data_IF_506739917810
#
_entry.id   IF_506739917810
#
_cell.length_a   1.000
_cell.length_b   1.000
_cell.length_c   1.000
_cell.angle_alpha   90.00
_cell.angle_beta   90.00
_cell.angle_gamma   90.00
#
_symmetry.space_group_name_H-M   'P 1'
#
loop_
_entity.id
_entity.type
_entity.pdbx_description
1 polymer ?
#
# COMPACT_ATOMS: atom_id res chain seq x y z
N UNK A 1 45.31 4.43 -52.08
CA UNK A 1 45.87 3.48 -52.43
C UNK A 1 46.75 2.77 -52.08
N UNK A 2 47.79 3.47 -51.92
CA UNK A 2 48.91 2.69 -51.84
C UNK A 2 48.92 2.63 -49.91
N UNK A 3 48.56 3.58 -49.10
CA UNK A 3 48.52 3.44 -47.78
C UNK A 3 46.98 2.44 -47.33
N UNK A 4 46.61 1.76 -47.91
CA UNK A 4 45.50 0.51 -48.12
C UNK A 4 46.47 -0.67 -47.80
N UNK A 5 47.26 -0.84 -49.24
CA UNK A 5 48.37 -1.68 -48.81
C UNK A 5 49.38 -1.70 -47.99
N UNK A 6 49.58 -1.12 -47.70
CA UNK A 6 50.99 -0.75 -46.81
C UNK A 6 50.32 -1.63 -45.43
N UNK A 7 49.04 -0.75 -45.44
CA UNK A 7 48.22 -1.33 -44.00
C UNK A 7 48.14 -3.48 -43.92
N UNK A 8 47.86 -3.20 -45.09
CA UNK A 8 47.55 -5.04 -45.27
C UNK A 8 48.62 -5.66 -44.88
N UNK A 9 50.04 -5.47 -46.09
CA UNK A 9 51.04 -5.77 -46.27
C UNK A 9 51.67 -5.90 -44.59
N UNK A 10 51.65 -4.60 -44.08
CA UNK A 10 52.06 -4.80 -42.65
C UNK A 10 51.35 -5.86 -41.81
N UNK A 11 49.67 -5.84 -41.84
CA UNK A 11 48.89 -6.61 -41.10
C UNK A 11 49.31 -8.29 -41.15
N UNK A 12 49.87 -8.71 -42.22
CA UNK A 12 50.04 -9.79 -42.70
C UNK A 12 51.41 -10.09 -42.13
N UNK A 13 52.42 -9.19 -42.50
CA UNK A 13 53.91 -9.39 -41.56
C UNK A 13 53.90 -10.18 -40.84
N UNK A 14 54.67 -11.12 -40.22
CA UNK A 14 55.65 -11.75 -38.96
C UNK A 14 56.14 -10.85 -38.04
N UNK A 15 55.97 -9.69 -38.28
CA UNK A 15 56.52 -8.46 -37.12
C UNK A 15 55.21 -7.51 -36.84
N UNK A 16 53.83 -8.23 -37.59
CA UNK A 16 52.75 -7.32 -36.54
C UNK A 16 52.09 -8.10 -35.82
N UNK A 17 52.53 -9.54 -35.12
CA UNK A 17 51.99 -10.54 -34.50
C UNK A 17 52.10 -10.21 -33.36
N UNK A 18 53.36 -10.02 -32.60
CA UNK A 18 53.39 -9.08 -31.27
C UNK A 18 51.99 -8.07 -31.42
N UNK A 19 52.17 -6.86 -31.61
CA UNK A 19 51.39 -6.03 -32.07
C UNK A 19 49.51 -6.39 -31.76
N UNK A 20 49.46 -7.30 -32.80
CA UNK A 20 48.02 -7.96 -33.38
C UNK A 20 47.62 -8.62 -32.06
N UNK A 21 48.70 -9.22 -31.28
CA UNK A 21 48.06 -10.21 -29.94
C UNK A 21 47.90 -9.36 -28.89
N UNK A 22 48.79 -8.46 -28.35
CA UNK A 22 48.89 -6.98 -27.27
C UNK A 22 47.22 -5.99 -27.46
N UNK A 23 46.59 -5.98 -28.64
CA UNK A 23 45.44 -5.54 -29.12
C UNK A 23 44.53 -6.66 -29.06
N UNK A 24 44.73 -7.94 -29.06
CA UNK A 24 43.73 -9.00 -28.78
C UNK A 24 43.39 -9.02 -27.66
N UNK A 25 44.62 -9.18 -26.67
CA UNK A 25 44.65 -9.13 -25.16
C UNK A 25 43.70 -7.75 -24.27
N UNK A 26 43.91 -6.74 -25.39
CA UNK A 26 43.49 -5.35 -24.73
C UNK A 26 42.21 -5.44 -24.93
N UNK A 27 41.55 -6.07 -25.79
CA UNK A 27 40.18 -5.94 -26.36
C UNK A 27 39.44 -7.13 -25.48
N UNK A 28 39.92 -8.62 -25.58
CA UNK A 28 39.55 -8.99 -24.21
C UNK A 28 39.25 -8.38 -22.92
N UNK A 29 40.04 -7.90 -22.21
CA UNK A 29 40.62 -7.39 -21.10
C UNK A 29 39.50 -6.46 -21.38
N UNK A 30 39.08 -5.24 -22.10
CA UNK A 30 38.16 -4.70 -21.87
C UNK A 30 36.62 -5.26 -21.65
N UNK A 31 36.38 -6.08 -22.66
CA UNK A 31 35.25 -6.39 -22.59
C UNK A 31 34.88 -7.51 -21.60
N UNK A 32 35.84 -8.56 -21.14
CA UNK A 32 35.98 -9.26 -19.94
C UNK A 32 35.51 -8.02 -18.30
N UNK A 33 36.20 -6.92 -18.59
CA UNK A 33 35.64 -5.59 -17.71
C UNK A 33 34.40 -5.31 -17.35
N UNK A 34 34.41 -5.08 -18.91
CA UNK A 34 32.78 -4.97 -18.81
C UNK A 34 31.18 -5.79 -18.40
N UNK A 35 31.74 -6.84 -18.97
CA UNK A 35 30.91 -8.18 -18.18
C UNK A 35 30.77 -8.23 -17.20
N UNK A 36 32.08 -7.74 -16.15
CA UNK A 36 32.17 -8.43 -14.95
C UNK A 36 31.33 -7.08 -14.05
N UNK A 37 31.84 -5.75 -14.61
CA UNK A 37 31.08 -4.66 -14.30
C UNK A 37 29.28 -4.83 -14.61
N UNK A 38 29.14 -5.02 -15.27
CA UNK A 38 27.28 -5.45 -15.94
C UNK A 38 26.77 -6.67 -14.90
N UNK A 39 27.64 -7.19 -14.86
CA UNK A 39 27.17 -8.48 -13.58
C UNK A 39 27.11 -8.38 -12.47
N UNK A 40 28.26 -7.22 -11.54
CA UNK A 40 28.05 -6.83 -10.84
C UNK A 40 26.63 -5.81 -10.42
N UNK A 41 26.44 -4.58 -11.10
CA UNK A 41 25.68 -4.18 -11.20
C UNK A 41 24.22 -4.56 -11.20
N UNK A 42 23.71 -5.64 -11.89
CA UNK A 42 23.00 -6.29 -11.69
C UNK A 42 22.61 -6.98 -10.72
N UNK A 43 23.49 -7.05 -9.96
CA UNK A 43 23.59 -7.75 -8.84
C UNK A 43 23.25 -7.05 -7.61
N UNK A 44 23.80 -5.55 -7.47
CA UNK A 44 23.64 -4.53 -6.91
C UNK A 44 22.26 -4.51 -6.86
N UNK A 45 21.72 -3.74 -8.23
CA UNK A 45 20.26 -3.55 -8.51
C UNK A 45 19.49 -4.35 -7.68
N UNK A 46 19.50 -5.87 -8.01
CA UNK A 46 18.46 -6.64 -8.10
C UNK A 46 18.61 -6.74 -5.95
N UNK A 47 19.50 -6.38 -5.73
CA UNK A 47 19.56 -6.47 -3.80
C UNK A 47 19.08 -5.58 -3.52
N UNK A 48 19.39 -4.30 -3.57
CA UNK A 48 18.57 -2.81 -3.72
C UNK A 48 16.69 -3.00 -3.23
N UNK A 49 16.39 -3.36 -5.06
CA UNK A 49 14.99 -3.65 -5.17
C UNK A 49 14.43 -4.34 -4.03
N UNK A 50 15.10 -5.48 -3.90
CA UNK A 50 14.38 -6.85 -2.84
C UNK A 50 14.50 -6.00 -1.49
N UNK A 51 15.41 -5.20 -1.04
CA UNK A 51 15.17 -4.44 0.18
C UNK A 51 14.37 -3.61 0.04
N UNK A 52 13.70 -2.61 -0.56
CA UNK A 52 13.05 -1.57 -1.06
C UNK A 52 11.55 -2.40 -1.20
N UNK A 53 11.74 -3.37 -2.26
CA UNK A 53 9.97 -4.03 -1.65
C UNK A 53 9.92 -4.95 -0.47
N UNK A 54 10.83 -5.22 0.55
CA UNK A 54 10.66 -5.53 1.35
C UNK A 54 10.25 -4.64 2.88
N UNK A 55 11.07 -3.34 2.27
CA UNK A 55 10.88 -2.11 3.40
C UNK A 55 9.68 -1.68 3.24
N UNK A 56 9.01 -1.67 2.25
CA UNK A 56 7.79 -1.49 1.74
C UNK A 56 6.37 -1.93 1.99
N UNK A 57 6.79 -3.00 2.17
CA UNK A 57 5.98 -4.31 2.96
C UNK A 57 5.63 -4.51 4.17
N UNK A 58 6.83 -4.17 5.12
CA UNK A 58 6.86 -3.71 6.40
C UNK A 58 6.27 -2.90 6.70
N UNK A 59 7.01 -1.57 6.33
CA UNK A 59 6.17 -0.54 6.59
C UNK A 59 4.51 -0.44 6.44
N UNK A 60 4.01 -0.69 5.32
CA UNK A 60 2.52 -0.90 5.41
C UNK A 60 1.92 -1.73 6.63
N UNK A 61 2.67 -2.87 6.62
CA UNK A 61 1.90 -3.50 7.66
C UNK A 61 2.45 -2.81 9.30
N UNK A 62 3.29 -2.21 9.24
CA UNK A 62 3.20 -1.62 10.64
C UNK A 62 2.43 -0.84 10.40
N UNK A 63 2.12 0.39 9.21
CA UNK A 63 1.56 1.11 9.67
C UNK A 63 -0.54 0.32 9.72
N UNK A 64 -0.92 -0.74 9.21
CA UNK A 64 -1.90 -1.42 9.86
C UNK A 64 -1.71 -1.71 11.12
N UNK A 65 -0.60 -1.99 11.91
CA UNK A 65 -0.83 -2.36 13.06
C UNK A 65 -0.83 -1.32 14.43
N UNK A 66 0.03 -0.28 14.14
CA UNK A 66 -0.21 0.72 14.55
C UNK A 66 -1.87 1.86 14.15
N UNK A 67 -2.41 1.55 13.16
CA UNK A 67 -3.99 1.85 13.01
C UNK A 67 -4.47 1.04 14.35
N UNK A 68 -4.58 -0.25 14.12
CA UNK A 68 -5.10 -1.26 14.72
C UNK A 68 -5.11 -1.14 16.43
N UNK A 69 -3.76 -0.36 16.68
CA UNK A 69 -3.92 -0.25 18.03
C UNK A 69 -4.75 1.10 18.48
N UNK A 70 -4.63 2.07 17.71
CA UNK A 70 -5.10 3.57 17.52
C UNK A 70 -7.21 3.27 17.77
N UNK A 71 -7.24 1.99 16.64
CA UNK A 71 -8.81 1.71 16.56
C UNK A 71 -9.38 1.43 17.74
N UNK A 72 -8.52 0.27 18.20
CA UNK A 72 -9.12 -0.37 19.52
C UNK A 72 -9.01 0.58 20.93
N UNK A 73 -8.69 1.60 20.78
CA UNK A 73 -9.04 2.79 21.71
C UNK A 73 -9.76 4.00 21.48
N UNK A 74 -10.58 3.75 19.96
CA UNK A 74 -10.81 4.49 19.15
C UNK A 74 -12.45 5.48 20.64
N UNK A 75 -13.12 5.18 20.65
CA UNK A 75 -14.04 5.49 21.96
C UNK A 75 -13.19 5.94 22.83
N UNK A 76 -12.18 6.10 23.66
CA UNK A 76 -11.61 6.83 24.44
C UNK A 76 -10.47 8.19 24.18
N UNK A 77 -10.47 7.99 22.69
CA UNK A 77 -10.17 9.02 21.95
C UNK A 77 -10.99 10.21 22.19
N UNK A 78 -10.04 11.62 21.73
CA UNK A 78 -10.89 12.89 21.72
C UNK A 78 -11.45 13.33 20.22
N UNK A 79 -12.58 13.91 20.28
CA UNK A 79 -13.06 13.91 18.62
C UNK A 79 -12.13 14.55 17.59
N UNK A 80 -10.98 15.01 17.96
CA UNK A 80 -9.91 15.48 17.23
C UNK A 80 -9.09 14.47 16.55
N UNK A 81 -8.51 13.42 17.54
CA UNK A 81 -7.62 12.51 17.70
C UNK A 81 -8.46 11.02 16.88
N UNK A 82 -9.86 10.89 16.93
CA UNK A 82 -10.19 10.10 16.48
C UNK A 82 -10.42 10.33 14.53
N UNK A 83 -10.34 11.93 14.51
CA UNK A 83 -10.46 12.05 12.96
C UNK A 83 -8.69 11.68 12.41
N UNK A 84 -7.88 11.81 13.31
CA UNK A 84 -6.42 11.21 12.70
C UNK A 84 -6.47 9.80 12.76
N UNK A 85 -7.13 9.54 13.91
CA UNK A 85 -6.89 7.99 13.69
C UNK A 85 -7.71 6.54 12.58
N UNK A 86 -8.94 7.65 11.71
CA UNK A 86 -9.52 7.63 11.00
C UNK A 86 -8.70 7.72 9.33
N UNK A 87 -8.35 9.08 9.45
CA UNK A 87 -7.02 9.32 8.65
C UNK A 87 -5.86 8.40 8.41
N UNK A 88 -5.07 7.79 9.28
CA UNK A 88 -4.20 7.09 9.35
C UNK A 88 -5.07 5.40 9.34
N UNK A 89 -6.31 5.05 9.44
CA UNK A 89 -6.55 4.01 8.72
C UNK A 89 -6.34 3.81 7.57
N UNK A 90 -6.80 5.08 6.52
CA UNK A 90 -6.98 5.17 5.44
C UNK A 90 -5.72 5.68 4.73
N UNK A 91 -5.13 6.09 5.25
CA UNK A 91 -3.68 5.84 4.58
C UNK A 91 -3.01 4.59 4.63
N UNK A 92 -3.38 3.93 6.02
CA UNK A 92 -2.39 2.53 5.92
C UNK A 92 -3.14 1.45 4.83
N UNK A 93 -4.29 1.36 4.46
CA UNK A 93 -5.28 0.82 3.52
C UNK A 93 -4.26 1.16 2.11
N UNK A 94 -4.17 2.69 2.08
CA UNK A 94 -3.48 3.06 0.70
C UNK A 94 -2.46 2.26 0.64
N UNK A 95 -1.40 2.61 1.23
CA UNK A 95 -0.26 1.85 1.63
C UNK A 95 -0.16 0.27 1.01
N UNK A 96 -0.90 -0.44 1.62
CA UNK A 96 -1.40 -1.86 1.46
C UNK A 96 -1.83 -2.44 -0.06
N UNK A 97 -2.84 -1.41 -0.33
CA UNK A 97 -2.87 -1.33 -1.71
C UNK A 97 -2.11 -1.48 -3.07
N UNK A 98 -0.99 -0.22 -2.68
CA UNK A 98 -0.05 0.01 -3.38
C UNK A 98 0.88 -0.59 -3.63
N UNK A 99 1.17 -2.04 -2.91
CA UNK A 99 2.02 -2.71 -2.74
C UNK A 99 2.18 -3.74 -3.91
N UNK A 100 2.84 -4.11 -4.32
CA UNK A 100 3.22 -5.05 -5.97
C UNK A 100 2.67 -6.45 -5.47
N UNK A 101 1.74 -6.90 -4.54
CA UNK A 101 1.41 -7.89 -4.31
C UNK A 101 0.06 -8.30 -4.48
N UNK A 102 -0.12 -9.15 -5.68
CA UNK A 102 -1.35 -9.69 -6.25
C UNK A 102 -2.68 -9.99 -5.97
N UNK A 103 -2.55 -10.19 -4.16
CA UNK A 103 -3.71 -9.98 -3.38
C UNK A 103 -3.53 -8.95 -2.22
N UNK A 104 -2.66 -7.82 -2.61
CA UNK A 104 -2.94 -6.76 -1.74
C UNK A 104 -4.13 -6.10 -1.18
N UNK A 105 -5.01 -5.92 -2.73
CA UNK A 105 -6.44 -5.28 -2.61
C UNK A 105 -7.14 -6.60 -1.54
N UNK A 106 -6.91 -7.77 -1.24
CA UNK A 106 -8.00 -8.32 -0.87
C UNK A 106 -7.65 -8.31 0.99
N UNK A 107 -6.15 -8.25 1.26
CA UNK A 107 -5.44 -7.92 2.16
C UNK A 107 -6.29 -7.06 2.49
N UNK A 108 -6.14 -5.51 2.32
CA UNK A 108 -6.68 -4.17 2.00
C UNK A 108 -8.55 -4.59 2.71
N UNK A 109 -8.91 -5.08 2.38
CA UNK A 109 -10.79 -5.46 2.26
C UNK A 109 -10.24 -6.14 3.77
N UNK A 110 -9.83 -7.61 4.14
CA UNK A 110 -9.78 -8.12 5.00
C UNK A 110 -9.50 -7.00 6.12
N UNK A 111 -8.00 -6.23 6.25
CA UNK A 111 -7.91 -5.68 7.42
C UNK A 111 -8.94 -4.24 7.45
N UNK A 112 -9.51 -4.01 6.54
CA UNK A 112 -10.59 -2.51 6.73
C UNK A 112 -11.74 -3.11 8.05
N UNK A 113 -11.82 -4.48 7.03
CA UNK A 113 -13.43 -4.99 7.99
C UNK A 113 -12.46 -5.42 9.69
N UNK A 114 -11.84 -5.83 9.84
CA UNK A 114 -11.01 -5.66 11.09
C UNK A 114 -10.43 -4.89 12.24
N UNK A 115 -10.29 -3.86 11.33
CA UNK A 115 -10.50 -2.66 11.83
C UNK A 115 -11.69 -1.73 12.25
N UNK A 116 -12.44 -2.25 11.44
CA UNK A 116 -14.03 -1.28 11.66
C UNK A 116 -14.32 -2.46 12.85
N UNK A 117 -14.23 -3.88 12.76
CA UNK A 117 -14.73 -4.78 14.05
C UNK A 117 -13.82 -4.29 15.36
N UNK A 118 -12.51 -4.19 15.81
CA UNK A 118 -11.67 -3.55 16.48
C UNK A 118 -12.36 -2.13 17.08
N UNK A 119 -12.85 -1.13 16.20
CA UNK A 119 -13.15 -0.15 16.21
C UNK A 119 -14.60 -0.42 16.94
N UNK A 120 -15.32 -1.21 16.77
CA UNK A 120 -17.17 -1.54 17.41
C UNK A 120 -16.48 -1.95 18.59
N UNK A 121 -16.14 -2.76 18.77
CA UNK A 121 -14.95 -3.71 20.21
C UNK A 121 -14.94 -2.66 21.29
N UNK A 122 -14.01 -1.54 20.74
CA UNK A 122 -13.34 -0.51 21.37
C UNK A 122 -14.71 0.15 22.42
N UNK A 123 -15.71 -0.18 22.21
CA UNK A 123 -16.62 0.55 22.95
C UNK A 123 -17.12 0.13 23.71
N UNK A 124 -17.06 -1.51 23.69
CA UNK A 124 -17.73 -2.49 24.69
C UNK A 124 -16.24 -3.32 25.68
N UNK A 125 -15.11 -3.55 25.15
CA UNK A 125 -14.02 -4.46 25.40
C UNK A 125 -12.72 -3.11 26.08
N UNK A 126 -12.88 -2.34 25.91
CA UNK A 126 -11.95 -0.88 26.22
C UNK A 126 -10.46 -1.65 25.91
N UNK A 127 -9.44 -1.84 26.62
CA UNK A 127 -7.87 -2.12 26.73
C UNK A 127 -7.89 -3.97 26.39
N UNK A 128 -8.80 -4.52 26.41
CA UNK A 128 -9.05 -6.34 26.17
C UNK A 128 -8.49 -6.42 24.83
N UNK A 129 -8.36 -5.65 23.83
CA UNK A 129 -8.03 -5.91 22.21
C UNK A 129 -6.70 -6.45 22.25
N UNK A 130 -5.96 -6.56 23.40
CA UNK A 130 -4.58 -6.77 23.00
C UNK A 130 -4.43 -8.12 22.03
N UNK A 131 -5.07 -9.24 22.79
CA UNK A 131 -5.04 -10.59 21.41
C UNK A 131 -5.34 -10.48 20.56
N UNK A 132 -6.33 -9.61 20.52
CA UNK A 132 -6.91 -9.51 18.79
C UNK A 132 -6.15 -8.41 18.14
N UNK A 133 -5.52 -7.99 18.14
CA UNK A 133 -4.30 -6.71 17.63
C UNK A 133 -3.06 -7.42 17.49
N UNK A 134 -2.53 -8.48 18.04
CA UNK A 134 -1.48 -9.69 18.26
C UNK A 134 -2.13 -10.95 17.11
N UNK A 135 -3.20 -11.10 17.49
CA UNK A 135 -3.76 -11.67 15.87
C UNK A 135 -3.35 -11.46 14.49
N UNK A 136 -4.06 -10.27 14.24
CA UNK A 136 -4.12 -9.31 13.50
C UNK A 136 -3.05 -9.08 13.13
N UNK A 137 -1.71 -8.60 13.54
CA UNK A 137 0.03 -9.08 13.01
C UNK A 137 -0.17 -10.04 12.62
N UNK A 138 -0.30 -11.14 13.00
CA UNK A 138 0.02 -12.54 12.94
C UNK A 138 0.01 -12.84 11.47
N UNK A 139 -1.77 -12.85 11.26
CA UNK A 139 -1.87 -13.01 10.07
C UNK A 139 -1.27 -11.78 9.00
N UNK A 140 -1.39 -11.15 9.13
CA UNK A 140 -0.66 -9.74 8.42
C UNK A 140 0.91 -10.30 7.79
N UNK A 141 1.86 -10.76 8.65
CA UNK A 141 2.84 -11.12 9.11
C UNK A 141 2.72 -12.82 8.18
N UNK A 142 2.07 -13.81 8.18
CA UNK A 142 2.05 -14.34 7.04
C UNK A 142 1.26 -14.48 6.09
N UNK A 143 0.47 -13.45 5.70
CA UNK A 143 0.35 -12.75 4.39
C UNK A 143 1.75 -12.38 3.66
N UNK A 144 2.48 -11.49 4.80
CA UNK A 144 3.90 -11.10 4.05
C UNK A 144 4.61 -12.40 3.24
N UNK A 145 4.83 -13.59 4.59
CA UNK A 145 4.96 -14.44 3.81
C UNK A 145 4.65 -15.41 3.31
N UNK A 146 3.79 -16.03 3.25
CA UNK A 146 3.12 -16.38 1.78
C UNK A 146 1.67 -15.44 1.12
N UNK A 147 1.48 -15.14 1.14
CA UNK A 147 0.48 -14.02 0.29
C UNK A 147 -0.39 -14.87 -0.81
N UNK A 148 -0.18 -16.26 -1.17
CA UNK A 148 -0.66 -17.20 -1.86
C UNK A 148 -1.49 -17.92 -0.67
N UNK A 149 -1.46 -18.29 0.19
CA UNK A 149 -1.51 -18.97 1.64
C UNK A 149 -2.85 -18.10 2.28
N UNK A 150 -2.31 -17.20 2.53
CA UNK A 150 -3.20 -16.12 3.16
C UNK A 150 -4.26 -15.43 2.71
N UNK A 151 -4.29 -15.91 1.25
CA UNK A 151 -4.93 -14.78 0.19
C UNK A 151 -6.40 -16.16 0.41
N UNK A 152 -6.63 -17.37 0.82
CA UNK A 152 -7.39 -18.33 0.65
C UNK A 152 -8.15 -17.96 1.93
N UNK A 153 -7.32 -17.57 3.22
CA UNK A 153 -8.05 -17.53 4.49
C UNK A 153 -8.48 -15.97 4.59
N UNK A 154 -7.98 -15.43 4.11
CA UNK A 154 -8.54 -14.05 3.99
C UNK A 154 -9.91 -13.47 2.91
N UNK A 155 -9.72 -14.59 1.73
CA UNK A 155 -11.07 -14.81 1.25
C UNK A 155 -12.33 -15.08 1.87
N UNK A 156 -12.01 -16.32 2.53
CA UNK A 156 -12.74 -17.39 3.40
C UNK A 156 -13.53 -16.68 4.61
N UNK A 157 -12.73 -15.58 5.39
CA UNK A 157 -13.01 -14.67 6.52
C UNK A 157 -14.07 -13.62 6.10
N UNK A 158 -13.99 -12.95 4.77
CA UNK A 158 -14.36 -11.90 4.16
C UNK A 158 -16.01 -12.75 3.84
N UNK A 159 -15.98 -13.85 3.09
CA UNK A 159 -16.85 -14.57 2.68
C UNK A 159 -17.81 -15.49 4.10
N UNK A 160 -17.25 -15.68 4.71
CA UNK A 160 -17.70 -15.79 6.30
C UNK A 160 -18.60 -14.42 6.89
N UNK A 161 -18.18 -13.49 7.24
CA UNK A 161 -18.39 -11.95 7.42
C UNK A 161 -19.60 -11.65 6.32
N UNK A 162 -19.20 -11.45 5.55
CA UNK A 162 -20.47 -11.62 4.41
C UNK A 162 -21.84 -12.24 4.35
N UNK A 163 -21.72 -13.37 5.24
CA UNK A 163 -23.08 -14.14 5.62
C UNK A 163 -23.25 -13.80 6.58
N UNK A 164 -22.70 -13.17 8.15
CA UNK A 164 -22.69 -12.94 9.08
C UNK A 164 -23.38 -11.75 9.12
N UNK A 165 -23.14 -11.37 8.20
CA UNK A 165 -24.14 -9.43 8.05
C UNK A 165 -25.37 -9.64 7.38
N UNK A 166 -25.73 -10.73 7.08
CA UNK A 166 -27.04 -10.66 5.99
C UNK A 166 -28.47 -10.19 6.02
N UNK A 167 -29.09 -11.06 7.27
CA UNK A 167 -30.10 -10.95 8.01
C UNK A 167 -31.16 -9.83 8.69
N UNK A 168 -30.26 -9.15 9.75
CA UNK A 168 -31.08 -7.82 10.37
C UNK A 168 -30.50 -6.67 10.14
N UNK A 169 -29.00 -6.64 10.13
CA UNK A 169 -28.36 -5.52 10.25
C UNK A 169 -27.85 -4.35 9.18
N UNK A 170 -28.15 -4.85 7.97
CA UNK A 170 -28.52 -4.10 6.67
C UNK A 170 -29.77 -3.50 6.81
N UNK A 171 -30.65 -3.83 7.25
CA UNK A 171 -32.34 -2.81 6.91
C UNK A 171 -32.14 -2.01 8.14
N UNK A 172 -31.13 -2.05 8.83
CA UNK A 172 -31.33 -1.15 10.17
C UNK A 172 -30.03 -0.32 9.39
N UNK A 173 -28.77 -0.41 9.12
CA UNK A 173 -28.05 0.20 8.35
C UNK A 173 -28.80 1.93 7.34
N UNK A 174 -29.10 1.10 6.56
CA UNK A 174 -30.29 1.37 5.42
C UNK A 174 -31.52 2.64 5.81
N UNK A 175 -32.15 2.01 7.32
CA UNK A 175 -32.63 3.05 7.78
C UNK A 175 -32.07 3.66 8.56
N UNK A 176 -30.74 3.73 8.95
CA UNK A 176 -29.89 4.83 10.07
C UNK A 176 -29.70 6.17 8.45
N UNK A 177 -28.76 5.49 7.88
CA UNK A 177 -28.80 6.28 6.90
C UNK A 177 -30.03 7.19 6.28
N UNK A 178 -30.96 6.51 6.08
CA UNK A 178 -32.19 6.97 5.18
C UNK A 178 -32.72 8.60 6.49
N UNK A 179 -32.76 8.19 7.67
CA UNK A 179 -32.83 9.13 8.85
C UNK A 179 -31.41 10.14 8.60
N UNK A 180 -30.24 10.01 8.84
CA UNK A 180 -28.95 10.53 8.99
C UNK A 180 -29.01 11.72 7.29
N UNK A 181 -30.08 11.43 6.35
CA UNK A 181 -30.25 11.78 4.97
C UNK A 181 -31.18 13.17 5.31
N UNK A 182 -32.38 12.69 5.77
CA UNK A 182 -33.68 13.68 6.21
C UNK A 182 -33.54 14.79 7.12
N UNK A 183 -32.28 14.65 8.20
CA UNK A 183 -31.52 15.33 9.22
C UNK A 183 -30.67 15.94 8.83
N UNK A 184 -30.49 15.91 7.70
CA UNK A 184 -29.17 17.11 7.01
C UNK A 184 -30.15 17.63 5.98
N UNK A 185 -31.04 16.92 5.26
CA UNK A 185 -31.80 17.96 4.32
C UNK A 185 -32.66 19.07 5.21
N UNK A 186 -33.38 18.17 6.37
CA UNK A 186 -34.12 19.76 7.20
C UNK A 186 -32.90 20.32 7.75
N UNK A 187 -31.87 20.60 8.12
CA UNK A 187 -30.72 21.61 8.70
C UNK A 187 -30.57 22.30 7.59
N UNK A 188 -30.51 21.67 5.90
CA UNK A 188 -29.59 22.33 5.14
C UNK A 188 -31.12 23.23 4.61
N UNK A 189 -32.26 22.66 4.22
CA UNK A 189 -33.50 24.06 3.96
C UNK A 189 -33.73 24.56 5.26
N UNK A 190 -33.86 24.85 6.38
CA UNK A 190 -34.12 25.48 7.61
C UNK A 190 -32.75 26.55 7.61
N UNK A 191 -31.80 25.99 7.53
CA UNK A 191 -30.63 27.43 7.33
C UNK A 191 -30.74 28.29 5.82
N UNK A 192 -31.47 27.88 4.82
CA UNK A 192 -31.51 28.37 3.61
C UNK A 192 -33.06 29.11 4.22
N UNK A 193 -34.14 28.68 5.05
CA UNK A 193 -35.20 29.48 4.84
C UNK A 193 -34.39 31.05 6.09
N UNK A 194 -33.69 30.41 7.17
CA UNK A 194 -33.01 31.53 7.87
C UNK A 194 -32.63 32.41 7.22
N UNK A 195 -31.42 32.16 6.17
CA UNK A 195 -30.76 33.05 5.33
C UNK A 195 -31.37 33.76 4.27
N UNK A 196 -32.74 33.08 4.12
CA UNK A 196 -33.97 33.95 3.08
C UNK A 196 -34.71 35.34 3.85
N UNK A 197 -35.05 35.05 5.08
CA UNK A 197 -35.77 36.06 6.04
C UNK A 197 -34.53 37.40 6.64
N UNK A 198 -33.50 36.75 6.77
CA UNK A 198 -32.38 38.02 6.50
C UNK A 198 -32.04 38.67 5.73
N UNK A 199 -33.11 38.19 4.44
CA UNK A 199 -32.31 38.79 3.15
C UNK A 199 -33.38 40.00 2.47
N UNK A 200 -34.76 39.42 2.96
CA UNK A 200 -35.98 39.96 2.54
C UNK A 200 -35.63 41.94 2.75
N UNK A 201 -35.90 42.69 1.85
CA UNK A 201 -35.83 44.00 2.69
C UNK A 201 -37.06 43.96 3.31
N UNK A 202 -37.37 44.52 4.34
CA UNK A 202 -38.35 45.45 4.94
C UNK A 202 -38.83 46.09 4.12
N UNK A 203 -39.98 45.83 3.65
CA UNK A 203 -40.89 47.17 2.52
C UNK A 203 -41.21 47.71 3.57
N UNK A 204 -40.35 49.24 3.22
CA UNK A 204 -40.63 50.57 3.85
C UNK A 204 -41.87 50.96 3.20
N UNK A 205 -43.12 51.11 4.32
CA UNK A 205 -44.07 52.10 4.03
C UNK A 205 -43.74 53.67 3.94
#
# INVERSE_FOLDING_TARGET
>A
MQWWNDFVDWLTSPAARPALFNAAVLAVAVILSGLIAAWIARGALKGLLSRTDRAQKASAIAALVDAATEASVWNSLTPGEQVLSDRAVGQADIMVRLLPIKSAGLAANWAGHQLAEMKRASATFGYQLDPAIAEFRDRLLEWQNSPRRARKIFQNDLERWRFESNEPDRTLIDQQDAWVAQQHHEQYTARKCSRADLMSPASAR
#
